data_IF_938326007624
#
_entry.id   IF_938326007624
#
_cell.length_a   1.000
_cell.length_b   1.000
_cell.length_c   1.000
_cell.angle_alpha   90.00
_cell.angle_beta   90.00
_cell.angle_gamma   90.00
#
_symmetry.space_group_name_H-M   'P 1'
#
loop_
_entity.id
_entity.type
_entity.pdbx_description
1 polymer ?
#
# COMPACT_ATOMS: atom_id res chain seq x y z
N UNK A 1 -20.96 -10.69 2.11
CA UNK A 1 -19.63 -10.21 1.15
C UNK A 1 -19.15 -11.41 0.61
N UNK A 2 -19.00 -12.74 1.06
CA UNK A 2 -18.59 -13.89 0.29
C UNK A 2 -19.03 -14.07 -0.95
N UNK A 3 -20.63 -13.93 -0.71
CA UNK A 3 -21.73 -14.20 -1.84
C UNK A 3 -21.49 -13.20 -3.17
N UNK A 4 -21.24 -12.06 -2.54
CA UNK A 4 -21.26 -10.93 -3.64
C UNK A 4 -19.97 -11.30 -4.03
N UNK A 5 -18.86 -11.50 -3.59
CA UNK A 5 -17.50 -11.97 -4.37
C UNK A 5 -17.85 -13.17 -5.49
N UNK A 6 -18.03 -14.38 -4.87
CA UNK A 6 -18.67 -15.46 -5.71
C UNK A 6 -19.40 -15.38 -6.76
N UNK A 7 -20.25 -14.25 -6.70
CA UNK A 7 -21.60 -13.77 -7.90
C UNK A 7 -20.54 -13.20 -8.94
N UNK A 8 -19.12 -11.85 -8.44
CA UNK A 8 -18.46 -11.47 -9.52
C UNK A 8 -17.34 -11.88 -10.04
N UNK A 9 -17.44 -13.48 -9.88
CA UNK A 9 -16.67 -14.31 -10.33
C UNK A 9 -15.36 -14.35 -9.72
N UNK A 10 -15.26 -14.33 -8.45
CA UNK A 10 -13.90 -14.37 -7.65
C UNK A 10 -13.82 -15.95 -6.76
N UNK A 11 -12.53 -16.30 -7.47
CA UNK A 11 -12.33 -17.42 -6.35
C UNK A 11 -11.21 -17.15 -5.40
N UNK A 12 -10.86 -17.66 -4.44
CA UNK A 12 -10.34 -17.90 -2.79
C UNK A 12 -9.23 -18.88 -3.30
N UNK A 13 -7.93 -18.28 -2.71
CA UNK A 13 -6.85 -19.28 -3.23
C UNK A 13 -6.61 -19.77 -1.77
N UNK A 14 -5.59 -20.51 -1.99
CA UNK A 14 -5.32 -21.09 -0.59
C UNK A 14 -4.37 -20.17 0.65
N UNK A 15 -4.31 -18.79 0.13
CA UNK A 15 -4.20 -17.85 1.32
C UNK A 15 -5.28 -16.99 2.03
N UNK A 16 -6.32 -17.71 1.43
CA UNK A 16 -7.84 -17.01 1.56
C UNK A 16 -8.06 -15.60 0.75
N UNK A 17 -7.04 -15.52 0.33
CA UNK A 17 -6.92 -13.93 -1.26
C UNK A 17 -7.99 -14.03 -2.23
N UNK A 18 -8.87 -13.72 -2.65
CA UNK A 18 -9.98 -13.81 -3.35
C UNK A 18 -9.14 -13.16 -4.75
N UNK A 19 -9.81 -14.22 -5.82
CA UNK A 19 -9.07 -13.79 -6.92
C UNK A 19 -9.51 -13.33 -8.20
N UNK A 20 -9.33 -12.31 -8.46
CA UNK A 20 -10.62 -12.61 -10.42
C UNK A 20 -9.54 -12.61 -11.50
N UNK A 21 -9.75 -13.37 -12.43
CA UNK A 21 -9.26 -13.45 -13.70
C UNK A 21 -9.66 -13.03 -14.78
N UNK A 22 -9.10 -11.88 -15.26
CA UNK A 22 -9.65 -11.15 -16.05
C UNK A 22 -8.84 -11.60 -17.69
N UNK A 23 -9.03 -11.25 -18.89
CA UNK A 23 -8.38 -11.02 -20.49
C UNK A 23 -8.22 -9.86 -20.90
N UNK A 24 -7.74 -8.76 -20.70
CA UNK A 24 -7.19 -7.59 -21.25
C UNK A 24 -7.31 -7.90 -22.29
N UNK A 25 -7.54 -6.47 -23.20
CA UNK A 25 -7.12 -6.93 -24.95
C UNK A 25 -5.99 -7.12 -25.12
N UNK A 26 -6.10 -7.92 -26.45
CA UNK A 26 -4.38 -8.28 -26.78
C UNK A 26 -4.43 -9.39 -25.89
N UNK A 27 -5.14 -10.02 -25.53
CA UNK A 27 -4.99 -12.01 -24.70
C UNK A 27 -4.26 -11.76 -23.79
N UNK A 28 -3.74 -10.65 -22.69
CA UNK A 28 -3.08 -10.53 -21.56
C UNK A 28 -3.92 -10.83 -20.72
N UNK A 29 -3.60 -11.99 -19.97
CA UNK A 29 -4.18 -12.49 -18.68
C UNK A 29 -4.05 -11.34 -17.38
N UNK A 30 -4.77 -10.44 -16.93
CA UNK A 30 -4.76 -9.88 -15.67
C UNK A 30 -5.43 -10.37 -14.67
N UNK A 31 -4.80 -10.87 -12.99
CA UNK A 31 -5.39 -11.64 -12.26
C UNK A 31 -5.14 -10.64 -10.98
N UNK A 32 -6.89 -9.36 -10.61
CA UNK A 32 -6.97 -9.22 -9.69
C UNK A 32 -6.87 -9.62 -8.58
N UNK A 33 -6.07 -9.57 -7.58
CA UNK A 33 -6.37 -10.23 -6.09
C UNK A 33 -6.81 -8.74 -5.13
N UNK A 34 -8.09 -9.44 -4.33
CA UNK A 34 -8.14 -8.67 -3.31
C UNK A 34 -8.31 -9.68 -1.99
N UNK A 35 -7.79 -8.49 -1.11
CA UNK A 35 -7.04 -8.97 0.03
C UNK A 35 -8.03 -7.88 1.21
N UNK A 36 -8.59 -8.96 2.22
CA UNK A 36 -8.83 -8.14 3.37
C UNK A 36 -7.98 -7.97 4.49
N UNK A 37 -7.38 -7.06 5.22
CA UNK A 37 -6.68 -6.31 5.81
C UNK A 37 -7.36 -6.41 7.77
N UNK A 38 -6.69 -6.54 8.63
CA UNK A 38 -7.13 -6.30 9.37
C UNK A 38 -5.68 -5.90 10.85
N UNK A 39 -5.85 -5.22 12.17
CA UNK A 39 -4.92 -4.27 12.45
C UNK A 39 -5.33 -4.69 13.97
N UNK A 40 -5.23 -6.13 14.40
CA UNK A 40 -5.71 -6.10 15.47
C UNK A 40 -4.59 -6.87 16.81
N UNK A 41 -4.82 -6.28 18.01
CA UNK A 41 -3.85 -6.24 18.93
C UNK A 41 -3.36 -7.70 19.47
N UNK A 42 -4.76 -8.27 19.49
CA UNK A 42 -4.59 -9.99 19.61
C UNK A 42 -4.36 -10.93 18.95
N UNK A 43 -3.87 -10.81 17.84
CA UNK A 43 -3.59 -11.61 16.74
C UNK A 43 -2.29 -11.59 16.50
N UNK A 44 -1.56 -12.45 16.11
CA UNK A 44 -0.10 -12.04 15.86
C UNK A 44 0.31 -11.61 13.78
N UNK A 45 1.09 -11.49 13.65
CA UNK A 45 1.55 -10.34 12.64
C UNK A 45 1.52 -11.35 11.68
N UNK A 46 0.72 -11.32 10.12
CA UNK A 46 0.62 -12.38 8.85
C UNK A 46 -0.02 -13.21 9.67
N UNK A 47 -1.00 -13.39 10.73
CA UNK A 47 -2.15 -14.52 11.00
C UNK A 47 -3.17 -14.01 9.89
N UNK A 48 -4.16 -15.52 9.57
CA UNK A 48 -5.17 -15.65 8.85
C UNK A 48 -6.26 -15.13 9.75
N UNK A 49 -7.31 -14.00 9.45
CA UNK A 49 -8.08 -14.22 10.77
C UNK A 49 -9.32 -14.44 10.54
N UNK A 50 -10.28 -15.55 10.62
CA UNK A 50 -11.25 -15.74 10.24
C UNK A 50 -12.32 -14.99 10.52
N UNK A 51 -13.71 -14.73 9.75
CA UNK A 51 -15.36 -13.85 9.99
C UNK A 51 -15.89 -15.13 10.14
N UNK A 52 -16.33 -15.17 11.61
CA UNK A 52 -17.59 -16.17 11.80
C UNK A 52 -18.60 -16.15 11.09
N UNK A 53 -18.89 -17.39 10.59
CA UNK A 53 -20.12 -17.40 9.52
C UNK A 53 -20.05 -16.87 8.23
N UNK A 54 -18.69 -17.32 7.83
CA UNK A 54 -18.08 -17.48 6.51
C UNK A 54 -17.60 -18.67 6.12
N UNK A 55 -17.57 -19.54 5.07
CA UNK A 55 -16.85 -20.45 4.51
C UNK A 55 -15.39 -20.02 4.48
N UNK A 56 -15.31 -19.37 3.74
CA UNK A 56 -13.48 -18.69 3.19
C UNK A 56 -13.65 -17.46 3.55
N UNK A 57 -14.41 -16.61 3.86
CA UNK A 57 -13.69 -15.02 4.01
C UNK A 57 -12.90 -15.25 5.19
N UNK A 58 -12.06 -14.15 5.31
CA UNK A 58 -11.28 -14.20 6.30
C UNK A 58 -10.44 -12.67 6.00
N UNK A 59 -9.60 -12.05 6.76
CA UNK A 59 -8.12 -10.98 6.77
C UNK A 59 -7.08 -11.60 6.80
N UNK A 60 -5.92 -11.02 6.91
CA UNK A 60 -4.84 -10.86 6.83
C UNK A 60 -4.31 -10.19 7.91
N UNK A 61 -3.97 -10.57 8.85
CA UNK A 61 -3.38 -9.03 10.48
C UNK A 61 -2.31 -8.99 9.95
N UNK A 62 -2.73 -7.74 9.79
CA UNK A 62 -1.07 -6.74 9.06
C UNK A 62 -1.01 -5.38 10.32
N UNK A 63 -0.11 -5.47 10.83
CA UNK A 63 -0.26 -4.61 11.92
C UNK A 63 0.18 -3.03 11.77
N UNK A 64 -0.55 -1.89 11.68
CA UNK A 64 -0.30 -0.79 11.45
C UNK A 64 -1.09 -0.29 10.18
N UNK A 65 -2.13 -1.29 9.32
CA UNK A 65 -2.93 -1.13 8.28
C UNK A 65 -4.17 -0.13 8.86
N UNK A 66 -4.47 -0.19 10.32
CA UNK A 66 -5.08 1.30 10.98
C UNK A 66 -5.06 2.49 10.53
N UNK A 67 -3.65 2.75 10.09
CA UNK A 67 -3.43 4.13 9.44
C UNK A 67 -3.95 4.50 8.42
N UNK A 68 -4.05 3.43 7.34
CA UNK A 68 -5.05 3.69 6.35
C UNK A 68 -6.25 3.89 6.35
N UNK A 69 -7.08 3.48 7.00
CA UNK A 69 -8.58 3.76 8.41
C UNK A 69 -8.45 5.44 9.04
N UNK A 70 -7.40 5.85 9.34
CA UNK A 70 -7.35 6.92 10.21
C UNK A 70 -7.20 8.41 8.91
N UNK A 71 -6.68 8.04 7.62
CA UNK A 71 -7.01 9.23 6.47
C UNK A 71 -7.41 8.67 5.33
N UNK A 72 -8.35 8.65 5.23
CA UNK A 72 -9.45 7.97 3.97
C UNK A 72 -10.07 9.38 3.40
N UNK A 73 -10.27 9.29 2.14
CA UNK A 73 -11.72 9.93 1.41
C UNK A 73 -12.56 9.10 0.77
N UNK A 74 -13.78 9.42 1.00
CA UNK A 74 -14.75 8.88 0.34
C UNK A 74 -14.60 9.06 -1.64
N UNK A 75 -14.97 8.13 -2.14
CA UNK A 75 -14.59 7.61 -3.26
C UNK A 75 -15.87 7.40 -4.32
N UNK A 76 -16.80 7.64 -5.23
CA UNK A 76 -17.80 7.47 -5.75
C UNK A 76 -17.26 6.34 -6.79
N UNK A 77 -17.41 5.02 -6.70
CA UNK A 77 -17.82 4.33 -7.58
C UNK A 77 -18.44 4.17 -8.72
N UNK A 78 -18.60 3.96 -9.91
CA UNK A 78 -19.78 3.60 -10.79
C UNK A 78 -19.66 2.50 -11.58
N UNK A 79 -20.75 1.80 -11.72
CA UNK A 79 -20.37 0.35 -12.80
C UNK A 79 -22.22 0.11 -13.33
N UNK A 80 -21.68 -0.58 -14.51
CA UNK A 80 -23.01 -0.84 -14.61
C UNK A 80 -23.38 -2.36 -14.45
N UNK A 81 -24.30 -3.16 -14.04
CA UNK A 81 -24.91 -4.25 -13.70
C UNK A 81 -25.89 -4.41 -14.42
N UNK A 82 -25.63 -5.38 -15.69
CA UNK A 82 -27.15 -6.31 -16.30
C UNK A 82 -27.84 -5.05 -17.13
N UNK A 83 -26.86 -3.91 -17.19
CA UNK A 83 -27.91 -2.68 -17.90
C UNK A 83 -28.08 -1.68 -16.71
N UNK A 84 -28.49 -1.87 -15.44
CA UNK A 84 -28.61 -0.65 -14.48
C UNK A 84 -27.38 -0.33 -13.79
N UNK A 85 -27.24 1.29 -13.87
CA UNK A 85 -26.39 1.84 -13.27
C UNK A 85 -26.25 1.60 -11.97
N UNK A 86 -25.10 1.28 -11.17
CA UNK A 86 -24.58 0.83 -9.56
C UNK A 86 -23.90 1.99 -9.19
N UNK A 87 -23.96 2.28 -8.17
CA UNK A 87 -23.24 3.00 -7.37
C UNK A 87 -22.59 2.59 -6.14
N UNK A 88 -21.39 2.66 -5.57
CA UNK A 88 -20.98 2.81 -4.37
C UNK A 88 -19.99 3.76 -4.05
N UNK A 89 -20.15 3.88 -2.80
CA UNK A 89 -18.96 4.77 -2.05
C UNK A 89 -18.20 3.71 -1.27
N UNK A 90 -16.87 3.76 -1.25
CA UNK A 90 -15.87 3.78 -1.01
C UNK A 90 -14.67 4.62 -0.37
N UNK A 91 -14.32 4.19 0.79
CA UNK A 91 -13.30 4.96 1.63
C UNK A 91 -12.24 4.46 0.95
N UNK A 92 -11.29 5.13 0.16
CA UNK A 92 -9.82 4.86 -0.19
C UNK A 92 -9.03 6.25 0.54
N UNK A 93 -7.98 5.34 1.18
CA UNK A 93 -6.80 5.96 1.79
C UNK A 93 -6.43 7.19 1.12
N UNK A 94 -5.91 8.08 1.82
CA UNK A 94 -5.37 9.36 2.17
C UNK A 94 -3.62 9.36 1.84
N UNK A 95 -3.00 10.49 1.55
CA UNK A 95 -1.19 10.31 1.31
C UNK A 95 -1.13 9.61 3.16
N UNK A 96 -1.26 10.38 3.94
CA UNK A 96 -0.77 10.14 5.19
C UNK A 96 -0.79 8.53 5.66
N UNK A 97 -2.43 8.54 5.81
CA UNK A 97 -2.71 6.35 6.30
C UNK A 97 -1.81 5.39 5.31
N UNK A 98 -1.98 6.27 3.82
CA UNK A 98 -0.83 5.49 2.72
C UNK A 98 0.45 4.99 3.52
N UNK A 99 1.23 6.11 3.54
CA UNK A 99 2.39 6.24 4.33
C UNK A 99 3.13 5.34 5.31
N UNK A 100 2.14 5.46 5.88
CA UNK A 100 2.39 4.90 7.81
C UNK A 100 1.70 3.33 7.64
N UNK A 101 0.96 2.77 7.08
CA UNK A 101 0.61 1.63 6.85
C UNK A 101 2.20 1.04 6.22
N UNK A 102 2.29 1.37 5.07
CA UNK A 102 3.21 1.12 4.59
C UNK A 102 4.58 0.86 4.69
N UNK A 103 4.65 1.47 5.55
CA UNK A 103 6.05 1.67 6.91
C UNK A 103 5.66 0.79 7.66
N UNK A 104 5.00 0.71 8.35
CA UNK A 104 4.71 -0.77 8.80
C UNK A 104 4.65 -1.77 8.47
N UNK A 105 4.16 -2.37 7.72
CA UNK A 105 3.45 -3.13 6.48
C UNK A 105 5.13 -3.79 6.35
N UNK A 106 5.65 -2.61 5.21
CA UNK A 106 7.40 -3.13 5.67
C UNK A 106 8.26 -3.45 6.42
N UNK A 107 8.48 -2.80 7.69
CA UNK A 107 9.23 -3.33 8.43
C UNK A 107 8.27 -4.96 9.10
N UNK A 108 6.87 -5.17 8.54
CA UNK A 108 6.37 -6.26 10.07
C UNK A 108 6.57 -7.40 8.97
N UNK A 109 6.63 -7.20 7.40
CA UNK A 109 6.65 -8.47 6.24
C UNK A 109 8.22 -8.63 5.47
N UNK A 110 8.97 -7.62 5.42
CA UNK A 110 9.97 -6.86 4.37
C UNK A 110 9.35 -7.55 3.54
N UNK A 111 9.04 -7.08 2.50
CA UNK A 111 8.51 -7.74 1.13
C UNK A 111 8.71 -6.47 0.10
N UNK A 112 9.52 -7.07 -0.86
CA UNK A 112 9.73 -6.32 -1.77
C UNK A 112 8.37 -5.16 -2.69
N UNK A 113 7.21 -5.52 -2.45
CA UNK A 113 6.12 -4.57 -3.13
C UNK A 113 6.06 -3.45 -2.49
N UNK A 114 6.40 -3.56 -0.97
CA UNK A 114 6.15 -2.57 0.17
C UNK A 114 7.25 -1.09 0.07
N UNK A 115 8.31 -1.81 -0.13
CA UNK A 115 9.57 -0.71 -1.01
C UNK A 115 9.48 -0.20 -2.01
N UNK A 116 8.55 -0.91 -2.88
CA UNK A 116 8.01 0.12 -4.41
C UNK A 116 7.39 0.55 -4.41
N UNK A 117 5.98 0.76 -3.57
CA UNK A 117 5.39 1.01 -3.24
C UNK A 117 5.12 2.55 -2.52
N UNK A 118 6.21 2.20 -1.44
CA UNK A 118 6.64 3.59 -0.43
C UNK A 118 7.56 4.80 -1.45
N UNK A 119 7.98 4.15 -1.89
CA UNK A 119 9.38 5.23 -3.12
C UNK A 119 9.00 5.80 -4.12
N UNK A 120 7.98 5.00 -4.77
CA UNK A 120 6.81 4.93 -5.82
C UNK A 120 6.09 6.46 -5.04
N UNK A 121 4.99 5.93 -4.32
CA UNK A 121 4.15 6.89 -4.02
C UNK A 121 4.87 8.10 -3.77
N UNK A 122 6.07 8.21 -2.80
CA UNK A 122 6.73 9.28 -2.50
C UNK A 122 7.15 10.21 -3.65
N UNK A 123 7.78 9.62 -4.52
CA UNK A 123 8.18 10.19 -6.04
C UNK A 123 7.01 10.88 -6.87
N UNK A 124 5.92 10.24 -6.87
CA UNK A 124 4.77 9.99 -7.94
C UNK A 124 3.35 10.67 -6.93
N UNK A 125 3.38 11.26 -5.40
CA UNK A 125 2.19 11.55 -4.78
C UNK A 125 1.35 12.88 -5.48
N UNK A 126 1.72 13.32 -6.36
CA UNK A 126 1.04 14.64 -6.94
C UNK A 126 -0.34 14.24 -8.12
N UNK A 127 0.05 12.87 -8.58
CA UNK A 127 -0.39 12.15 -10.04
C UNK A 127 -1.09 11.53 -9.57
N UNK A 128 -0.85 11.12 -7.83
CA UNK A 128 -1.85 9.98 -7.74
C UNK A 128 -2.61 10.19 -6.78
N UNK A 129 -2.31 11.22 -5.57
CA UNK A 129 -3.29 12.25 -4.79
C UNK A 129 -4.09 13.47 -5.73
N UNK A 130 -5.22 13.32 -5.76
CA UNK A 130 -5.94 14.54 -6.29
C UNK A 130 -5.61 15.51 -5.40
N UNK A 131 -4.46 16.47 -5.03
CA UNK A 131 -3.93 17.28 -4.22
C UNK A 131 -3.79 18.57 -5.56
N UNK A 132 -4.59 19.66 -4.92
CA UNK A 132 -4.34 20.75 -5.78
C UNK A 132 -2.97 21.54 -6.03
N UNK A 133 -1.84 21.62 -4.95
CA UNK A 133 -0.78 21.91 -5.09
C UNK A 133 0.39 20.87 -4.67
N UNK A 134 1.66 21.08 -5.05
CA UNK A 134 2.84 20.05 -4.69
C UNK A 134 2.99 20.28 -3.01
N UNK A 135 2.85 19.03 -2.67
CA UNK A 135 2.79 18.64 -1.06
C UNK A 135 4.13 17.85 -0.48
N UNK A 136 4.79 18.18 0.54
CA UNK A 136 5.58 17.67 0.84
C UNK A 136 5.04 16.60 1.75
N UNK A 137 5.30 14.88 1.32
CA UNK A 137 4.99 13.89 2.06
C UNK A 137 4.63 13.76 3.50
N UNK A 138 5.72 13.83 3.92
CA UNK A 138 6.28 14.29 5.40
C UNK A 138 5.57 15.46 6.44
N UNK A 139 5.09 16.76 5.32
CA UNK A 139 4.18 17.36 6.30
C UNK A 139 2.89 16.94 6.08
N UNK A 140 2.26 15.97 5.32
CA UNK A 140 1.31 15.69 5.30
C UNK A 140 1.09 14.47 6.57
N UNK A 141 1.89 13.09 6.49
CA UNK A 141 1.71 12.99 7.47
C UNK A 141 1.78 13.63 9.15
N UNK A 142 2.34 14.55 9.04
CA UNK A 142 2.83 15.14 10.38
C UNK A 142 1.68 16.20 10.38
N UNK A 143 0.45 16.65 9.42
CA UNK A 143 -0.15 17.52 9.94
C UNK A 143 -1.55 16.40 10.52
N UNK A 144 -1.88 15.79 9.50
CA UNK A 144 -3.02 15.00 9.85
C UNK A 144 -3.23 13.67 10.34
N UNK A 145 -1.90 13.41 11.06
CA UNK A 145 -1.66 12.36 11.39
C UNK A 145 -0.84 12.10 12.86
N UNK A 146 -0.10 13.36 12.22
CA UNK A 146 1.22 12.84 13.08
C UNK A 146 2.29 11.64 12.89
N UNK A 147 3.48 11.19 13.48
CA UNK A 147 3.91 9.95 13.41
C UNK A 147 4.02 9.53 14.86
N UNK A 148 3.13 8.12 15.29
CA UNK A 148 3.42 7.66 16.57
C UNK A 148 5.14 7.73 16.87
N UNK A 149 5.23 7.32 18.04
CA UNK A 149 6.88 7.15 18.69
C UNK A 149 7.19 5.46 18.70
N UNK A 150 5.74 4.70 18.34
CA UNK A 150 5.84 3.17 18.06
C UNK A 150 6.61 2.38 16.89
N UNK A 151 6.07 3.93 15.92
CA UNK A 151 6.94 4.02 14.20
C UNK A 151 8.32 3.92 14.30
N UNK A 152 8.81 4.26 15.66
CA UNK A 152 10.45 4.69 15.32
C UNK A 152 10.83 3.89 14.88
N UNK A 153 10.84 2.21 15.03
CA UNK A 153 11.45 0.64 14.74
C UNK A 153 11.31 0.64 13.03
N UNK A 154 10.22 0.90 12.72
CA UNK A 154 9.57 0.83 11.54
C UNK A 154 10.34 1.75 10.48
N UNK A 155 10.48 3.19 10.82
CA UNK A 155 11.33 4.26 10.09
C UNK A 155 12.56 3.92 9.94
N UNK A 156 13.46 3.61 11.07
CA UNK A 156 14.23 3.16 11.14
C UNK A 156 14.73 2.32 10.11
N UNK A 157 14.31 0.99 10.14
CA UNK A 157 14.21 -0.54 9.30
C UNK A 157 13.84 0.50 7.71
N UNK A 158 12.86 1.03 6.98
CA UNK A 158 12.83 1.73 6.13
C UNK A 158 13.81 2.67 5.64
N UNK A 159 14.83 3.63 6.47
CA UNK A 159 15.83 4.27 6.12
C UNK A 159 17.02 3.40 5.88
N UNK A 160 16.99 2.39 6.42
CA UNK A 160 18.15 1.19 6.09
C UNK A 160 17.79 0.54 5.26
N UNK A 161 16.72 0.16 4.69
CA UNK A 161 16.49 -0.50 3.66
C UNK A 161 16.65 0.51 2.28
N UNK A 162 17.05 1.93 2.27
CA UNK A 162 17.10 2.70 1.45
C UNK A 162 18.48 3.35 1.17
N UNK A 163 19.29 2.96 1.95
CA UNK A 163 20.71 3.97 2.75
C UNK A 163 21.89 3.75 1.48
N UNK A 164 21.64 2.51 0.73
CA UNK A 164 22.94 2.45 -0.89
C UNK A 164 22.06 1.96 -2.36
N UNK A 165 22.82 1.44 -2.81
CA UNK A 165 22.28 1.09 -4.14
C UNK A 165 22.12 -0.42 -4.28
N UNK A 166 22.86 -1.22 -3.01
CA UNK A 166 22.49 -2.51 -2.96
C UNK A 166 21.73 -2.86 -1.64
N UNK A 167 20.74 -1.62 -1.18
CA UNK A 167 20.05 -2.37 -0.09
C UNK A 167 18.75 -2.58 -0.73
N UNK A 168 17.82 -3.62 0.21
CA UNK A 168 16.82 -4.25 -0.85
C UNK A 168 15.74 -3.73 -1.22
N UNK A 169 15.64 -2.27 -0.41
CA UNK A 169 14.57 -1.62 -1.00
C UNK A 169 14.53 -0.62 -1.89
N UNK A 170 15.78 -0.55 -2.46
CA UNK A 170 16.34 0.01 -3.96
C UNK A 170 16.27 -0.51 -4.75
N UNK A 171 16.66 -2.08 -4.98
CA UNK A 171 16.99 -3.20 -5.66
C UNK A 171 15.41 -3.44 -5.69
N UNK A 172 14.33 -3.59 -4.86
CA UNK A 172 12.77 -3.84 -4.93
C UNK A 172 11.94 -2.80 -5.48
N UNK A 173 13.03 -1.75 -5.60
CA UNK A 173 12.16 -0.53 -6.32
C UNK A 173 12.00 -0.49 -7.95
N UNK A 174 13.57 -0.44 -8.23
CA UNK A 174 14.35 -0.50 -9.35
C UNK A 174 13.74 -1.31 -9.84
N UNK A 175 13.79 -2.86 -9.65
CA UNK A 175 13.43 -4.20 -10.63
C UNK A 175 11.94 -3.62 -10.79
N UNK A 176 11.33 -3.34 -10.28
CA UNK A 176 9.42 -3.24 -10.04
C UNK A 176 9.60 -2.32 -11.08
N UNK A 177 10.26 -1.07 -11.00
CA UNK A 177 9.99 -0.02 -11.94
C UNK A 177 10.26 -0.11 -13.45
N UNK A 178 11.51 -0.62 -13.21
CA UNK A 178 11.90 -1.45 -15.10
C UNK A 178 11.21 -2.39 -15.36
N UNK A 179 10.40 -3.14 -15.00
CA UNK A 179 9.45 -4.12 -15.41
C UNK A 179 7.87 -3.16 -15.82
N UNK A 180 7.59 -2.39 -15.21
CA UNK A 180 6.91 -1.46 -15.91
C UNK A 180 7.25 -0.42 -16.90
N UNK A 181 9.04 -0.11 -16.53
CA UNK A 181 8.77 1.19 -17.51
C UNK A 181 10.23 0.29 -17.90
N UNK A 182 10.52 -0.09 -19.25
CA UNK A 182 11.78 -0.50 -19.35
C UNK A 182 13.14 0.38 -20.08
N UNK A 183 12.06 1.20 -20.54
CA UNK A 183 12.94 2.65 -21.31
C UNK A 183 13.62 3.72 -20.15
N UNK A 184 13.15 3.38 -18.66
CA UNK A 184 14.00 4.15 -17.51
C UNK A 184 15.53 4.30 -17.72
N UNK A 185 16.20 5.23 -16.87
CA UNK A 185 17.17 4.88 -16.45
C UNK A 185 17.05 4.31 -15.21
N UNK A 186 17.73 3.02 -14.72
CA UNK A 186 18.19 2.09 -13.53
C UNK A 186 19.26 2.76 -12.51
N UNK A 187 20.03 3.68 -12.91
CA UNK A 187 20.70 4.45 -11.79
C UNK A 187 20.03 5.64 -11.03
N UNK A 188 19.62 6.50 -11.99
CA UNK A 188 18.65 7.73 -11.65
C UNK A 188 17.78 7.15 -10.98
N UNK A 189 16.77 6.37 -11.65
CA UNK A 189 15.67 5.49 -10.37
C UNK A 189 16.00 5.08 -8.98
N UNK A 190 17.01 4.35 -8.76
CA UNK A 190 17.75 4.15 -7.32
C UNK A 190 18.06 5.42 -6.66
N UNK A 191 18.54 6.29 -7.51
CA UNK A 191 19.09 7.86 -7.03
C UNK A 191 17.57 8.67 -6.53
N UNK A 192 17.08 8.62 -6.98
CA UNK A 192 15.64 9.54 -6.37
C UNK A 192 15.05 8.58 -5.84
N UNK A 193 15.00 7.67 -5.87
CA UNK A 193 14.33 6.46 -4.79
C UNK A 193 15.01 6.78 -3.36
N UNK A 194 16.11 6.70 -2.87
CA UNK A 194 17.16 6.86 -2.22
C UNK A 194 16.87 8.19 -1.37
N UNK A 195 16.82 9.48 -2.47
CA UNK A 195 17.04 10.82 -1.63
C UNK A 195 15.50 10.84 -1.04
N UNK A 196 14.32 10.60 -2.06
CA UNK A 196 12.90 10.21 -1.84
C UNK A 196 13.12 9.83 -0.32
N UNK A 197 13.02 8.75 0.13
CA UNK A 197 13.35 8.28 1.32
C UNK A 197 13.43 8.79 2.57
N UNK A 198 15.04 8.70 2.21
CA UNK A 198 15.97 10.09 3.26
C UNK A 198 15.21 10.65 3.75
N UNK A 199 14.84 11.80 2.84
CA UNK A 199 14.41 12.53 2.94
C UNK A 199 12.85 12.82 4.27
N UNK A 200 11.91 11.54 3.33
CA UNK A 200 10.71 11.42 4.55
C UNK A 200 11.14 10.81 5.63
N UNK A 201 12.19 9.91 5.87
CA UNK A 201 12.68 9.07 7.16
C UNK A 201 13.09 10.15 8.18
N UNK A 202 13.82 11.07 7.55
CA UNK A 202 14.89 12.03 8.44
C UNK A 202 14.03 13.22 9.11
N UNK A 203 12.88 13.62 8.47
CA UNK A 203 11.59 14.19 9.18
C UNK A 203 10.58 13.30 10.37
N UNK A 204 10.67 12.15 9.53
CA UNK A 204 10.18 11.52 10.54
C UNK A 204 10.19 10.98 11.64
N UNK A 205 11.48 10.63 11.73
CA UNK A 205 12.89 10.10 13.03
C UNK A 205 13.24 11.72 13.77
N UNK A 206 12.75 12.41 13.08
CA UNK A 206 12.99 14.03 13.82
C UNK A 206 11.86 14.23 14.84
N UNK A 207 10.87 14.37 14.04
CA UNK A 207 9.38 14.92 14.70
C UNK A 207 9.42 13.63 15.86
N UNK A 208 9.74 12.69 15.84
CA UNK A 208 9.53 11.34 17.19
C UNK A 208 10.90 11.49 17.86
N UNK A 209 11.64 12.59 17.78
CA UNK A 209 12.66 12.96 19.07
C UNK A 209 12.22 13.99 19.24
N UNK A 210 11.27 14.54 18.86
CA UNK A 210 11.14 16.21 19.78
C UNK A 210 10.08 15.60 20.68
#
# INVERSE_FOLDING_TARGET
MEIALKNADFRVDSERVWRWETVQGGGYKAVIKFELLADLDDQPQSANVHFEQTDNLGAVNLRGTGYASKDYAPRTLVAYDQGARVTAEVNVTGLAGFLLAKTAAANGRHKAKDYYDIAFVLLHHNEIFDESRPLDPADVVLQRLGVPVELRTAVEDLAANFSDDRAQGVQAYVEQLLINNPDLDAATAATDARLAVAAFTGTMLNAIAG
#
